data_IF_924809113458
#
_entry.id   IF_924809113458
#
_cell.length_a   1.000
_cell.length_b   1.000
_cell.length_c   1.000
_cell.angle_alpha   90.00
_cell.angle_beta   90.00
_cell.angle_gamma   90.00
#
_symmetry.space_group_name_H-M   'P 1'
#
loop_
_entity.id
_entity.type
_entity.pdbx_description
1 polymer ?
#
# COMPACT_ATOMS: atom_id res chain seq x y z
N UNK A 1 7.35 12.37 -17.27
CA UNK A 1 7.06 11.58 -16.08
C UNK A 1 6.18 11.55 -15.16
N UNK A 2 5.30 10.74 -14.43
CA UNK A 2 4.13 10.92 -13.44
C UNK A 2 4.86 12.45 -12.37
N UNK A 3 3.87 13.25 -12.37
CA UNK A 3 4.24 14.22 -11.88
C UNK A 3 4.69 13.48 -9.80
N UNK A 4 3.56 12.76 -9.95
CA UNK A 4 3.45 11.98 -8.58
C UNK A 4 4.85 11.09 -8.34
N UNK A 5 5.91 11.10 -9.15
CA UNK A 5 6.78 10.51 -8.80
C UNK A 5 7.81 10.65 -8.34
N UNK A 6 7.87 12.63 -8.76
CA UNK A 6 8.51 13.61 -8.79
C UNK A 6 8.42 14.35 -7.40
N UNK A 7 7.09 14.34 -6.99
CA UNK A 7 6.85 14.80 -5.86
C UNK A 7 6.38 13.94 -4.49
N UNK A 8 6.68 12.34 -5.02
CA UNK A 8 6.98 11.16 -3.84
C UNK A 8 9.00 11.54 -3.34
N UNK A 9 9.62 11.54 -4.49
CA UNK A 9 11.23 11.30 -4.11
C UNK A 9 11.74 12.66 -3.71
N UNK A 10 10.51 14.02 -3.87
CA UNK A 10 11.27 15.28 -3.32
C UNK A 10 10.94 15.05 -1.63
N UNK A 11 9.95 14.45 -1.17
CA UNK A 11 9.14 14.16 0.17
C UNK A 11 10.24 13.22 0.99
N UNK A 12 10.90 12.06 0.05
CA UNK A 12 11.72 11.14 0.65
C UNK A 12 13.10 11.70 0.76
N UNK A 13 13.64 12.38 -0.31
CA UNK A 13 15.22 13.07 -0.62
C UNK A 13 15.32 14.49 0.10
N UNK A 14 14.63 14.62 1.30
CA UNK A 14 14.67 15.50 2.27
C UNK A 14 16.20 16.03 2.82
N UNK A 15 16.78 16.87 2.76
CA UNK A 15 17.88 16.86 3.73
C UNK A 15 17.75 17.35 4.73
N UNK A 16 16.48 17.60 5.79
CA UNK A 16 16.14 17.19 7.22
C UNK A 16 15.73 16.27 7.60
N UNK A 17 16.06 15.31 8.22
CA UNK A 17 15.40 14.15 8.25
C UNK A 17 14.08 14.26 8.99
N UNK A 18 13.46 15.38 9.95
CA UNK A 18 12.60 15.29 10.54
C UNK A 18 11.56 15.68 9.11
N UNK A 19 12.15 16.57 7.69
CA UNK A 19 10.98 16.94 6.86
C UNK A 19 10.51 15.35 6.06
N UNK A 20 11.11 14.46 6.19
CA UNK A 20 11.26 13.50 5.42
C UNK A 20 10.04 12.18 5.64
N UNK A 21 9.12 12.30 4.60
CA UNK A 21 7.74 11.89 5.08
C UNK A 21 8.44 10.38 5.13
N UNK A 22 7.17 10.05 6.14
CA UNK A 22 7.06 8.19 6.94
C UNK A 22 7.11 7.38 5.52
N UNK A 23 7.69 6.43 6.27
CA UNK A 23 7.53 5.18 5.25
C UNK A 23 5.76 4.99 5.13
N UNK A 24 5.17 5.04 6.05
CA UNK A 24 3.28 4.44 5.60
C UNK A 24 2.71 5.80 4.77
N UNK A 25 3.27 7.11 5.44
CA UNK A 25 3.28 8.39 4.07
C UNK A 25 3.28 8.22 2.82
N UNK A 26 4.57 7.43 2.61
CA UNK A 26 5.12 7.08 1.20
C UNK A 26 4.46 5.84 0.69
N UNK A 27 3.83 5.25 1.58
CA UNK A 27 3.38 4.16 0.90
C UNK A 27 1.67 4.70 0.49
N UNK A 28 0.90 5.29 1.47
CA UNK A 28 -0.52 6.19 1.25
C UNK A 28 -0.13 6.64 -0.10
N UNK A 29 0.72 7.19 -1.02
CA UNK A 29 0.70 8.25 -1.97
C UNK A 29 0.55 7.65 -2.93
N UNK A 30 -0.20 9.26 -3.90
CA UNK A 30 -1.14 8.35 -5.04
C UNK A 30 -0.39 7.98 -6.24
N UNK A 31 1.05 8.23 -6.02
CA UNK A 31 2.11 7.48 -7.20
C UNK A 31 1.81 5.49 -6.96
N UNK A 32 1.30 5.29 -5.52
CA UNK A 32 0.77 3.77 -5.62
C UNK A 32 -0.22 3.86 -5.49
N UNK A 33 -1.59 4.47 -5.95
CA UNK A 33 -2.91 3.99 -6.18
C UNK A 33 -3.06 3.44 -7.21
N UNK A 34 -1.88 3.43 -8.46
CA UNK A 34 -2.37 2.58 -9.23
C UNK A 34 -2.23 0.73 -8.91
N UNK A 35 -1.55 0.51 -7.80
CA UNK A 35 -1.55 -0.94 -7.02
C UNK A 35 -2.94 -1.02 -6.19
N UNK A 36 -3.31 -0.03 -6.18
CA UNK A 36 -4.54 0.12 -5.46
C UNK A 36 -5.97 -0.45 -6.14
N UNK A 37 -6.24 -0.39 -7.53
CA UNK A 37 -6.54 -0.59 -8.19
C UNK A 37 -7.06 -1.86 -8.35
N UNK A 38 -8.28 -2.18 -8.05
CA UNK A 38 -8.70 -3.80 -8.34
C UNK A 38 -8.16 -4.58 -9.70
N UNK A 39 -7.96 -3.92 -10.74
CA UNK A 39 -7.59 -4.48 -12.28
C UNK A 39 -6.37 -3.96 -11.97
N UNK A 40 -5.24 -3.67 -11.09
CA UNK A 40 -4.38 -3.78 -11.39
C UNK A 40 -3.35 -5.09 -11.80
N UNK A 41 -2.79 -4.86 -12.61
CA UNK A 41 -1.73 -6.49 -13.01
C UNK A 41 -0.66 -5.92 -13.52
N UNK A 42 0.43 -7.25 -12.82
CA UNK A 42 2.14 -7.01 -13.09
C UNK A 42 1.75 -6.73 -15.02
N UNK A 43 2.86 -6.64 -15.74
CA UNK A 43 3.03 -6.15 -17.27
C UNK A 43 2.69 -7.36 -17.88
N UNK A 44 3.59 -8.72 -17.10
CA UNK A 44 3.65 -9.97 -17.29
C UNK A 44 2.16 -10.45 -17.14
N UNK A 45 0.37 -9.58 -17.46
CA UNK A 45 -0.17 -10.42 -16.80
C UNK A 45 -0.64 -11.06 -15.46
N UNK A 46 -0.08 -11.15 -14.69
CA UNK A 46 -0.31 -12.07 -13.52
C UNK A 46 -0.36 -11.05 -12.76
N UNK A 47 -1.63 -11.48 -11.34
CA UNK A 47 -1.91 -10.56 -10.46
C UNK A 47 -1.12 -10.58 -9.57
N UNK A 48 -0.70 -9.24 -8.82
CA UNK A 48 -0.01 -8.40 -8.03
C UNK A 48 0.22 -9.72 -6.74
N UNK A 49 1.16 -9.79 -5.84
CA UNK A 49 1.73 -10.00 -4.51
C UNK A 49 0.97 -9.49 -4.01
N UNK A 50 0.43 -10.03 -2.29
CA UNK A 50 -0.23 -9.37 -1.48
C UNK A 50 0.42 -8.53 -0.79
N UNK A 51 0.15 -7.44 -1.25
CA UNK A 51 0.48 -5.55 -1.00
C UNK A 51 0.56 -5.04 0.39
N UNK A 52 -1.23 -5.63 0.41
CA UNK A 52 -1.41 -5.03 1.77
C UNK A 52 -2.01 -6.06 3.13
N UNK A 53 -1.03 -6.95 3.50
CA UNK A 53 -1.23 -8.08 4.37
C UNK A 53 -0.37 -6.99 5.29
N UNK A 54 -0.61 -5.87 6.02
CA UNK A 54 -0.20 -5.04 6.82
C UNK A 54 -0.67 -5.58 8.26
N UNK A 55 0.44 -6.12 9.27
CA UNK A 55 -0.09 -6.28 10.67
C UNK A 55 0.18 -5.55 11.71
N UNK A 56 1.39 -5.45 12.46
CA UNK A 56 1.95 -4.55 13.44
C UNK A 56 2.39 -3.09 12.72
N UNK A 57 2.80 -2.64 11.65
CA UNK A 57 3.09 -1.88 10.92
C UNK A 57 2.39 -1.07 11.09
N UNK A 58 0.77 -1.19 11.07
CA UNK A 58 -0.13 0.16 11.66
C UNK A 58 -0.70 0.63 12.59
N UNK A 59 -0.10 -0.66 14.01
CA UNK A 59 -0.33 0.11 15.06
C UNK A 59 0.32 1.21 15.55
N UNK A 60 0.79 2.05 15.13
CA UNK A 60 0.67 3.46 15.49
C UNK A 60 0.15 4.83 14.01
N UNK A 61 -0.16 4.27 13.24
CA UNK A 61 -0.89 5.19 12.10
C UNK A 61 -2.61 5.81 12.54
N UNK A 62 -2.55 6.98 11.76
CA UNK A 62 -3.56 7.20 11.59
C UNK A 62 -4.94 6.34 11.43
N UNK A 63 -5.81 6.83 11.90
CA UNK A 63 -7.26 5.93 10.84
C UNK A 63 -7.55 6.11 9.59
N UNK A 64 -6.83 7.71 9.28
CA UNK A 64 -6.89 8.04 7.88
C UNK A 64 -6.19 7.25 6.75
N UNK A 65 -4.76 7.15 7.37
CA UNK A 65 -3.59 6.79 6.87
C UNK A 65 -4.41 5.30 6.06
N UNK A 66 -4.62 4.59 7.86
CA UNK A 66 -4.89 3.18 7.05
C UNK A 66 -6.21 2.95 6.27
N UNK A 67 -6.71 3.54 6.20
CA UNK A 67 -7.99 3.85 5.48
C UNK A 67 -7.32 3.87 3.96
N UNK A 68 -6.26 4.78 3.54
CA UNK A 68 -5.93 5.40 2.11
C UNK A 68 -5.19 3.98 1.81
N UNK A 69 -4.45 3.00 2.86
CA UNK A 69 -3.42 2.07 2.89
C UNK A 69 -4.48 1.03 2.17
N UNK A 70 -5.22 1.10 2.91
CA UNK A 70 -6.13 -0.79 2.66
C UNK A 70 -7.35 -0.53 2.12
N UNK A 71 -7.54 -0.40 0.61
CA UNK A 71 -9.06 -0.30 0.34
C UNK A 71 -9.83 -0.81 0.28
N UNK A 72 -11.07 -0.71 0.40
CA UNK A 72 -12.59 -1.88 0.85
C UNK A 72 -12.50 -2.74 0.16
N UNK A 73 -11.60 -2.87 -1.44
CA UNK A 73 -11.48 -4.20 -1.98
C UNK A 73 -10.86 -5.29 -1.25
N UNK A 74 -9.54 -4.53 -0.79
CA UNK A 74 -8.55 -5.46 -0.25
C UNK A 74 -9.43 -5.66 1.72
N UNK A 75 -9.42 -5.01 2.07
CA UNK A 75 -10.50 -5.51 3.15
C UNK A 75 -11.18 -6.89 3.27
N UNK A 76 -12.05 -6.61 2.14
CA UNK A 76 -12.89 -7.99 1.59
C UNK A 76 -12.13 -9.26 1.44
N UNK A 77 -10.72 -8.64 0.30
CA UNK A 77 -10.07 -10.06 0.04
C UNK A 77 -8.86 -10.49 0.94
N UNK A 78 -8.77 -9.90 1.82
CA UNK A 78 -8.14 -10.15 2.90
C UNK A 78 -8.97 -11.48 3.97
N UNK A 79 -10.19 -10.71 4.20
CA UNK A 79 -11.52 -11.52 4.94
C UNK A 79 -11.53 -12.88 4.03
N UNK A 80 -11.52 -12.67 2.81
CA UNK A 80 -11.34 -14.16 2.06
C UNK A 80 -10.38 -15.22 2.64
N UNK A 81 -9.00 -14.15 1.96
CA UNK A 81 -7.54 -15.15 2.08
C UNK A 81 -7.54 -15.38 3.59
N UNK A 82 -7.84 -15.00 4.46
CA UNK A 82 -8.11 -15.49 5.59
C UNK A 82 -8.86 -17.14 6.06
N UNK A 83 -10.06 -16.90 5.18
CA UNK A 83 -10.76 -18.26 4.80
C UNK A 83 -10.45 -19.10 4.04
N UNK A 84 -9.60 -18.98 2.96
CA UNK A 84 -9.00 -19.92 1.95
C UNK A 84 -7.74 -20.64 2.38
N UNK A 85 -7.00 -20.85 3.41
CA UNK A 85 -6.11 -21.86 3.58
C UNK A 85 -6.68 -22.17 5.06
N UNK A 86 -7.02 -23.30 4.95
CA UNK A 86 -7.05 -24.75 5.64
C UNK A 86 -5.49 -24.63 5.28
N UNK A 87 -5.24 -25.32 6.06
CA UNK A 87 -3.77 -26.30 6.48
C UNK A 87 -3.98 -27.48 6.03
N UNK A 88 -2.95 -27.71 4.59
CA UNK A 88 -2.59 -28.76 3.77
C UNK A 88 -3.43 -30.28 4.74
N UNK A 89 -3.56 -31.21 3.35
CA UNK A 89 -3.02 -32.45 3.90
C UNK A 89 -2.67 -32.91 2.59
#
# INVERSE_FOLDING_TARGET
MPPEAIDLTSRLLQYSPSLRCTALEACAHPFFDELREPNARLPNGRPLPPLFNFKQELSGASPELINKLIPDHVKRQIGLQHFMHPAGT
#
